data_IF_084838235833
#
_entry.id   IF_084838235833
#
_cell.length_a   1.000
_cell.length_b   1.000
_cell.length_c   1.000
_cell.angle_alpha   90.00
_cell.angle_beta   90.00
_cell.angle_gamma   90.00
#
_symmetry.space_group_name_H-M   'P 1'
#
loop_
_entity.id
_entity.type
_entity.pdbx_description
1 polymer ?
#
# COMPACT_ATOMS: atom_id res chain seq x y z
N UNK A 1 11.01 -0.72 -3.65
CA UNK A 1 11.77 0.05 -3.78
C UNK A 1 11.79 0.83 -5.12
N UNK A 2 12.37 0.87 -5.83
CA UNK A 2 12.63 1.11 -7.34
C UNK A 2 11.02 1.69 -7.74
N UNK A 3 10.34 0.38 -8.01
CA UNK A 3 8.73 0.24 -8.45
C UNK A 3 7.45 1.52 -8.14
N UNK A 4 7.67 1.76 -6.61
CA UNK A 4 7.42 2.32 -5.70
C UNK A 4 7.26 4.32 -6.03
N UNK A 5 8.61 4.13 -6.62
CA UNK A 5 9.18 6.02 -6.97
C UNK A 5 8.81 5.95 -7.89
N UNK A 6 9.02 5.15 -9.17
CA UNK A 6 8.09 5.43 -10.97
C UNK A 6 6.74 5.36 -10.16
N UNK A 7 6.10 4.58 -9.60
CA UNK A 7 4.58 4.59 -9.58
C UNK A 7 4.34 5.87 -9.37
N UNK A 8 4.66 6.64 -8.37
CA UNK A 8 4.16 7.96 -7.51
C UNK A 8 4.50 9.18 -9.06
N UNK A 9 5.66 9.02 -9.58
CA UNK A 9 6.04 9.54 -10.78
C UNK A 9 5.56 9.38 -11.84
N UNK A 10 4.84 8.69 -12.41
CA UNK A 10 4.12 8.30 -13.21
C UNK A 10 2.31 8.43 -12.90
N UNK A 11 1.87 9.20 -11.42
CA UNK A 11 0.37 9.25 -11.94
C UNK A 11 -0.11 10.04 -12.66
N UNK A 12 -1.28 9.82 -13.36
CA UNK A 12 -1.90 10.61 -14.48
C UNK A 12 -0.79 10.94 -15.49
N UNK A 13 -0.23 9.62 -16.18
CA UNK A 13 0.62 8.82 -17.24
C UNK A 13 0.60 7.80 -17.07
N UNK A 14 -0.33 7.33 -18.31
CA UNK A 14 -1.10 6.03 -18.78
C UNK A 14 0.31 5.24 -19.91
N UNK A 15 1.70 5.28 -18.75
CA UNK A 15 2.62 5.05 -19.31
C UNK A 15 3.15 3.42 -19.29
N UNK A 16 3.20 2.24 -20.04
CA UNK A 16 3.26 0.94 -19.21
C UNK A 16 4.77 1.16 -19.10
N UNK A 17 4.57 -0.05 -17.76
CA UNK A 17 6.25 0.36 -17.04
C UNK A 17 6.45 -1.33 -17.08
N UNK A 18 8.23 -1.18 -17.55
CA UNK A 18 8.46 -2.56 -17.09
C UNK A 18 9.27 -2.67 -15.85
N UNK A 19 8.89 -3.92 -14.80
CA UNK A 19 9.57 -4.15 -13.68
C UNK A 19 10.41 -5.13 -13.91
N UNK A 20 12.08 -4.78 -14.01
CA UNK A 20 12.90 -6.02 -14.14
C UNK A 20 13.42 -5.67 -12.72
N UNK A 21 13.57 -7.17 -12.08
CA UNK A 21 13.67 -8.17 -11.16
C UNK A 21 15.89 -7.62 -11.42
N UNK A 22 16.96 -7.03 -10.56
CA UNK A 22 17.98 -7.88 -10.62
C UNK A 22 18.25 -8.68 -9.46
N UNK A 23 17.82 -8.98 -8.75
CA UNK A 23 17.72 -10.27 -7.71
C UNK A 23 16.88 -11.14 -7.65
N UNK A 24 16.50 -11.12 -6.11
CA UNK A 24 15.35 -11.76 -5.60
C UNK A 24 14.31 -11.53 -5.90
N UNK A 25 13.26 -12.69 -6.60
CA UNK A 25 11.66 -12.20 -7.09
C UNK A 25 11.05 -11.41 -6.17
N UNK A 26 10.40 -9.88 -6.67
CA UNK A 26 9.32 -9.33 -6.21
C UNK A 26 8.15 -9.42 -6.49
N UNK A 27 6.83 -8.61 -5.98
CA UNK A 27 5.79 -8.93 -5.82
C UNK A 27 5.22 -7.99 -6.89
N UNK A 28 6.16 -7.46 -7.91
CA UNK A 28 5.97 -6.22 -9.39
C UNK A 28 7.06 -6.57 -10.00
N UNK A 29 8.15 -6.72 -9.68
CA UNK A 29 9.44 -7.25 -10.68
C UNK A 29 9.07 -8.47 -10.62
N UNK A 30 8.89 -9.05 -12.11
CA UNK A 30 8.54 -10.25 -12.80
C UNK A 30 9.58 -10.97 -13.36
N UNK A 31 9.90 -9.80 -14.49
CA UNK A 31 10.78 -9.53 -15.73
C UNK A 31 12.53 -9.47 -14.83
N UNK A 32 13.17 -10.79 -15.99
CA UNK A 32 14.42 -10.48 -15.52
C UNK A 32 15.20 -9.31 -16.79
N UNK A 33 16.44 -9.40 -16.40
CA UNK A 33 17.71 -8.45 -17.47
C UNK A 33 17.08 -9.31 -19.01
N UNK A 34 17.39 -10.53 -18.85
CA UNK A 34 17.57 -11.27 -20.32
C UNK A 34 15.63 -10.78 -20.95
N UNK A 35 14.99 -11.16 -20.16
CA UNK A 35 13.99 -10.94 -20.81
C UNK A 35 13.52 -9.43 -21.44
N UNK A 36 14.05 -8.63 -20.80
CA UNK A 36 13.91 -7.11 -21.32
C UNK A 36 14.87 -6.96 -22.61
N UNK A 37 16.02 -7.51 -22.70
CA UNK A 37 17.32 -7.42 -23.55
C UNK A 37 16.83 -8.07 -24.81
N UNK A 38 15.73 -9.12 -24.49
CA UNK A 38 15.22 -10.02 -25.83
C UNK A 38 13.77 -9.05 -26.36
N UNK A 39 13.11 -8.40 -25.51
CA UNK A 39 12.17 -7.70 -26.39
C UNK A 39 13.04 -6.66 -26.81
N UNK A 40 13.52 -5.57 -26.30
CA UNK A 40 14.54 -4.92 -27.28
C UNK A 40 15.23 -5.50 -27.94
N UNK A 41 15.75 -6.09 -28.29
CA UNK A 41 16.10 -6.81 -29.57
C UNK A 41 15.07 -7.31 -30.61
N UNK A 42 13.75 -7.11 -30.71
CA UNK A 42 12.75 -7.25 -31.61
C UNK A 42 12.03 -8.94 -31.26
N UNK A 43 12.67 -9.28 -30.41
CA UNK A 43 11.53 -10.42 -30.02
C UNK A 43 10.31 -10.24 -29.24
N UNK A 44 9.43 -10.65 -29.78
CA UNK A 44 7.70 -10.40 -29.45
C UNK A 44 7.69 -11.52 -28.06
N UNK A 45 7.45 -11.08 -26.92
CA UNK A 45 7.09 -11.32 -25.69
C UNK A 45 5.61 -12.21 -25.95
N UNK A 46 4.93 -13.39 -25.92
CA UNK A 46 3.89 -13.61 -26.37
C UNK A 46 2.65 -13.66 -25.07
N UNK A 47 3.38 -13.54 -23.75
CA UNK A 47 2.32 -13.69 -22.69
C UNK A 47 2.22 -12.89 -22.24
N UNK A 48 3.21 -11.09 -22.51
CA UNK A 48 3.22 -10.12 -22.07
C UNK A 48 1.84 -9.43 -22.10
N UNK A 49 1.26 -8.90 -20.79
CA UNK A 49 0.26 -7.84 -21.17
C UNK A 49 0.19 -6.92 -19.89
N UNK A 50 -0.88 -5.80 -20.23
CA UNK A 50 -0.91 -4.80 -19.10
C UNK A 50 -1.86 -5.34 -18.25
N UNK A 51 -1.14 -4.77 -16.62
CA UNK A 51 -1.89 -5.32 -15.47
C UNK A 51 -2.06 -3.70 -14.94
N UNK A 52 -3.29 -2.94 -14.91
CA UNK A 52 -3.43 -2.23 -14.01
C UNK A 52 -3.09 -2.07 -12.86
N UNK A 53 -2.54 -1.34 -11.84
CA UNK A 53 -2.59 -1.67 -10.44
C UNK A 53 -3.01 0.04 -9.55
N UNK A 54 -3.85 0.10 -8.70
CA UNK A 54 -4.61 0.88 -8.14
C UNK A 54 -3.44 1.70 -7.63
N UNK A 55 -3.86 2.60 -7.58
CA UNK A 55 -3.21 3.75 -6.21
C UNK A 55 -3.88 4.05 -5.71
N UNK A 56 -3.29 4.60 -4.44
CA UNK A 56 -3.75 5.11 -3.42
C UNK A 56 -3.96 6.61 -3.38
N UNK A 57 -4.60 7.64 -3.36
CA UNK A 57 -4.33 8.72 -3.40
C UNK A 57 -4.77 9.68 -1.79
N UNK A 58 -3.86 10.10 -1.22
CA UNK A 58 -4.13 10.71 0.19
C UNK A 58 -4.22 12.62 -0.18
N UNK A 59 -4.85 12.81 0.66
CA UNK A 59 -5.36 14.34 0.53
C UNK A 59 -5.05 14.95 1.72
N UNK A 60 -4.32 16.14 2.21
CA UNK A 60 -4.22 16.63 3.56
C UNK A 60 -5.40 17.75 3.39
N UNK A 61 -5.10 18.10 4.45
CA UNK A 61 -6.20 19.62 5.14
C UNK A 61 -5.84 20.74 4.50
N UNK A 62 -4.50 20.70 3.97
CA UNK A 62 -4.03 22.18 3.44
C UNK A 62 -4.57 21.99 1.59
N UNK A 63 -4.94 21.03 1.09
CA UNK A 63 -4.84 20.70 -0.28
C UNK A 63 -3.41 20.19 -1.02
N UNK A 64 -2.95 19.63 -0.01
CA UNK A 64 -1.69 18.70 -0.88
C UNK A 64 -2.03 17.48 -1.24
N UNK A 65 -1.59 17.20 -2.33
CA UNK A 65 -1.98 15.47 -2.67
C UNK A 65 -0.93 14.83 -3.17
N UNK A 66 -0.73 13.62 -1.94
CA UNK A 66 -0.18 12.23 -2.36
C UNK A 66 -0.40 11.17 -2.79
N UNK A 67 0.80 10.49 -3.61
CA UNK A 67 0.10 9.48 -3.93
C UNK A 67 0.75 8.03 -3.98
N UNK A 68 0.43 6.51 -3.65
CA UNK A 68 1.50 5.36 -2.77
C UNK A 68 0.28 4.54 -3.74
N UNK A 69 1.77 3.26 -3.95
CA UNK A 69 1.34 1.95 -4.81
C UNK A 69 0.97 1.20 -3.81
N UNK A 70 1.62 1.23 -2.49
CA UNK A 70 1.67 0.01 -1.56
C UNK A 70 0.48 0.71 -0.46
N UNK A 71 0.98 1.74 -0.03
CA UNK A 71 0.42 1.95 1.45
C UNK A 71 0.92 3.71 1.57
N UNK A 72 -0.27 4.27 2.63
CA UNK A 72 -0.06 5.25 3.37
C UNK A 72 -0.35 4.74 4.92
N UNK A 73 0.93 4.93 5.79
CA UNK A 73 1.41 4.73 7.13
C UNK A 73 0.95 5.93 8.09
N UNK A 74 -0.15 6.32 8.70
CA UNK A 74 -0.03 7.31 9.90
C UNK A 74 0.65 6.65 11.33
N UNK A 75 1.26 7.31 11.69
CA UNK A 75 2.01 6.55 12.95
C UNK A 75 2.49 7.92 13.92
N UNK A 76 2.75 7.23 15.06
CA UNK A 76 3.34 8.18 16.03
C UNK A 76 4.45 7.91 16.37
N UNK A 77 5.70 8.76 16.67
CA UNK A 77 7.09 8.71 17.34
C UNK A 77 7.20 8.02 18.38
N UNK A 78 7.77 7.58 18.61
CA UNK A 78 8.95 6.78 19.58
C UNK A 78 8.16 6.23 21.12
N UNK A 79 8.17 8.13 21.64
CA UNK A 79 7.66 8.43 23.14
C UNK A 79 5.87 7.69 22.73
N UNK A 80 5.81 6.52 23.03
CA UNK A 80 4.72 5.35 23.90
C UNK A 80 3.41 6.02 24.28
N UNK A 81 2.86 7.17 23.41
CA UNK A 81 1.73 7.73 23.58
C UNK A 81 0.76 7.65 22.58
N UNK A 82 -0.64 6.88 23.16
CA UNK A 82 -1.96 6.54 22.07
C UNK A 82 -1.85 8.10 21.46
N UNK A 83 -2.46 8.05 19.84
CA UNK A 83 -3.32 8.81 19.75
C UNK A 83 -4.62 8.11 19.40
N UNK A 84 -5.54 8.99 19.20
CA UNK A 84 -6.84 8.89 19.33
C UNK A 84 -7.19 9.67 17.80
N UNK A 85 -7.49 8.46 16.43
CA UNK A 85 -7.66 8.44 15.36
C UNK A 85 -8.74 8.01 15.05
N UNK A 86 -9.72 9.49 14.76
CA UNK A 86 -11.19 9.54 14.16
C UNK A 86 -11.22 8.89 13.06
N UNK A 87 -11.89 7.58 12.57
CA UNK A 87 -12.17 7.73 10.91
C UNK A 87 -13.65 7.68 10.68
N UNK A 88 -13.87 8.45 9.91
CA UNK A 88 -14.88 8.38 9.26
C UNK A 88 -14.76 7.84 7.20
N UNK A 89 -16.50 6.99 7.19
CA UNK A 89 -16.51 6.71 5.60
C UNK A 89 -17.62 7.38 5.44
N UNK A 90 -17.07 7.60 4.21
CA UNK A 90 -17.87 8.55 3.09
C UNK A 90 -18.87 9.74 3.76
N UNK A 91 -18.43 10.09 4.92
CA UNK A 91 -19.03 11.50 5.66
C UNK A 91 -19.51 11.07 6.82
N UNK A 92 -19.33 9.86 7.26
CA UNK A 92 -19.99 8.93 8.16
C UNK A 92 -18.90 8.32 9.35
N UNK A 93 -19.29 8.32 10.91
CA UNK A 93 -18.02 7.95 11.83
C UNK A 93 -18.24 6.46 11.46
N UNK A 94 -17.28 5.85 11.46
CA UNK A 94 -17.07 4.65 11.51
C UNK A 94 -16.96 4.05 12.91
N UNK A 95 -15.43 4.53 13.09
CA UNK A 95 -15.01 4.04 14.41
C UNK A 95 -13.91 5.01 14.79
N UNK A 96 -12.92 4.50 16.22
CA UNK A 96 -12.09 5.77 17.02
C UNK A 96 -10.89 4.49 16.88
N UNK A 97 -10.07 4.47 16.52
CA UNK A 97 -8.82 3.79 17.12
C UNK A 97 -8.12 4.83 18.16
N UNK A 98 -7.36 3.75 19.30
CA UNK A 98 -6.47 4.21 20.26
C UNK A 98 -5.08 3.37 19.83
N UNK A 99 -4.68 4.06 19.07
CA UNK A 99 -3.60 2.75 18.37
C UNK A 99 -1.53 4.18 18.17
N UNK A 100 -1.11 3.12 17.57
CA UNK A 100 0.28 3.47 17.52
C UNK A 100 -0.35 4.27 15.94
N UNK A 101 -0.83 3.75 15.31
CA UNK A 101 -1.04 4.41 14.40
C UNK A 101 -1.67 3.36 13.11
N UNK A 102 -2.13 4.02 11.76
CA UNK A 102 -3.14 2.84 10.80
C UNK A 102 -2.27 3.19 9.72
N UNK A 103 -2.66 1.73 9.20
CA UNK A 103 -1.89 1.89 7.85
C UNK A 103 -3.27 1.44 6.56
N UNK A 104 -3.32 2.48 5.97
CA UNK A 104 -4.21 2.13 4.48
C UNK A 104 -3.42 1.92 3.30
N UNK A 105 -4.21 0.66 3.16
CA UNK A 105 -2.78 -0.11 1.91
C UNK A 105 -3.99 -0.62 0.73
N UNK A 106 -3.25 -0.19 -0.64
CA UNK A 106 -3.82 -0.87 -1.82
C UNK A 106 -3.54 -2.47 -1.49
N UNK A 107 -4.10 -3.36 -2.66
CA UNK A 107 -4.24 -4.65 -3.09
C UNK A 107 -2.75 -4.80 -3.21
N UNK A 108 -2.03 -4.02 -3.33
CA UNK A 108 -0.42 -4.60 -3.87
C UNK A 108 0.46 -4.31 -2.56
N UNK A 109 -0.38 -3.55 -1.62
CA UNK A 109 1.17 -3.31 -0.26
C UNK A 109 -0.02 -3.85 0.53
N UNK A 110 -0.86 -5.07 0.41
CA UNK A 110 -1.63 -5.63 1.15
C UNK A 110 -0.45 -7.10 1.67
N UNK A 111 0.08 -7.28 0.80
CA UNK A 111 1.61 -7.98 0.69
C UNK A 111 2.68 -7.31 1.85
N UNK A 112 3.03 -6.00 1.89
CA UNK A 112 3.97 -5.10 2.24
C UNK A 112 3.60 -5.20 4.04
N UNK A 113 3.32 -4.10 4.49
CA UNK A 113 3.40 -3.53 5.55
C UNK A 113 2.11 -3.94 6.47
N UNK A 114 1.30 -3.65 5.79
CA UNK A 114 0.04 -4.26 6.22
C UNK A 114 -0.23 -5.62 6.58
N UNK A 115 0.59 -6.64 5.72
CA UNK A 115 0.56 -7.59 6.24
C UNK A 115 1.10 -8.24 7.33
N UNK A 116 1.91 -7.57 7.71
CA UNK A 116 3.04 -8.01 8.91
C UNK A 116 2.60 -7.41 10.07
N UNK A 117 1.10 -6.67 10.18
CA UNK A 117 0.37 -6.43 10.89
C UNK A 117 -0.56 -6.56 10.92
N UNK A 118 -1.11 -8.24 10.04
CA UNK A 118 -1.75 -8.97 10.29
C UNK A 118 -3.32 -8.57 9.50
N UNK A 119 -2.80 -7.67 8.52
CA UNK A 119 -3.74 -7.68 7.39
C UNK A 119 -3.90 -8.22 6.89
N UNK A 120 -5.52 -8.68 5.78
CA UNK A 120 -5.89 -9.84 4.62
C UNK A 120 -4.82 -9.60 3.42
N UNK A 121 -3.92 -10.47 2.81
CA UNK A 121 -3.41 -10.93 1.38
C UNK A 121 -4.83 -10.57 0.72
N UNK A 122 -4.81 -9.74 -0.71
CA UNK A 122 -5.61 -9.34 -1.66
C UNK A 122 -5.33 -9.76 -2.61
N UNK A 123 -5.96 -10.22 -3.74
CA UNK A 123 -5.57 -10.21 -5.10
C UNK A 123 -5.46 -8.99 -5.65
N UNK A 124 -4.50 -8.68 -6.52
CA UNK A 124 -3.66 -7.61 -6.79
C UNK A 124 -4.55 -6.59 -7.68
N UNK A 125 -5.61 -7.42 -8.34
CA UNK A 125 -6.99 -6.94 -9.32
C UNK A 125 -8.13 -6.00 -8.67
N UNK A 126 -8.04 -6.21 -7.36
CA UNK A 126 -9.52 -5.75 -6.50
C UNK A 126 -9.32 -4.67 -6.24
N UNK A 127 -10.18 -3.69 -6.43
CA UNK A 127 -10.66 -2.54 -6.27
C UNK A 127 -10.73 -2.18 -4.43
N UNK A 128 -9.96 -2.01 -3.95
CA UNK A 128 -10.15 -2.20 -2.29
C UNK A 128 -9.10 -1.67 -1.92
N UNK A 129 -9.59 -1.12 -0.47
CA UNK A 129 -8.57 -0.26 0.62
C UNK A 129 -8.42 -1.56 1.75
N UNK A 130 -7.48 -1.23 2.30
CA UNK A 130 -7.15 -2.19 3.98
C UNK A 130 -6.76 -0.89 4.52
N UNK A 131 -7.73 -0.89 5.86
CA UNK A 131 -7.44 -0.36 6.83
C UNK A 131 -6.75 -1.07 7.94
N UNK A 132 -5.94 -1.13 8.36
CA UNK A 132 -5.05 -2.00 9.57
C UNK A 132 -4.46 -1.51 10.61
N UNK A 133 -4.91 -1.12 11.93
CA UNK A 133 -4.62 -0.42 12.76
C UNK A 133 -3.13 -0.93 13.76
N UNK A 134 -2.32 -0.17 14.11
CA UNK A 134 -0.86 -0.52 14.28
C UNK A 134 -0.96 -0.65 15.84
N UNK A 135 -1.05 -1.90 16.58
CA UNK A 135 -0.64 -2.18 17.65
C UNK A 135 -2.05 -1.35 18.60
N UNK A 136 -3.27 -1.46 18.03
CA UNK A 136 -4.26 -0.76 18.77
C UNK A 136 -4.60 -1.75 20.16
N UNK A 137 -4.88 -0.76 21.27
CA UNK A 137 -5.07 -0.73 22.56
C UNK A 137 -6.24 -1.66 22.88
N UNK A 138 -7.48 -2.02 21.66
CA UNK A 138 -8.70 -2.80 22.18
C UNK A 138 -8.20 -3.62 20.89
N UNK A 139 -8.76 -4.78 21.41
CA UNK A 139 -8.43 -6.19 21.20
C UNK A 139 -9.67 -6.32 20.18
N UNK A 140 -10.50 -5.52 19.98
CA UNK A 140 -11.67 -5.59 18.79
C UNK A 140 -11.56 -4.80 17.47
N UNK A 141 -10.32 -3.99 17.74
CA UNK A 141 -9.60 -3.50 16.21
C UNK A 141 -9.24 -4.20 15.47
N UNK A 142 -9.70 -4.37 14.67
CA UNK A 142 -9.13 -5.64 13.37
C UNK A 142 -9.07 -4.54 11.92
N UNK A 143 -8.18 -5.20 10.96
CA UNK A 143 -8.55 -4.90 10.19
C UNK A 143 -9.82 -5.16 8.85
N UNK A 144 -10.05 -4.05 8.68
CA UNK A 144 -11.14 -3.91 7.59
C UNK A 144 -11.02 -3.79 5.87
N UNK A 145 -11.50 -4.03 5.29
CA UNK A 145 -11.67 -4.29 3.38
C UNK A 145 -12.83 -3.66 3.16
N UNK A 146 -12.47 -2.30 2.47
CA UNK A 146 -13.64 -1.44 1.72
C UNK A 146 -13.33 -1.07 0.81
N UNK A 147 -14.43 -0.60 -0.41
CA UNK A 147 -14.58 -0.10 -1.51
C UNK A 147 -13.50 0.81 -1.94
N UNK A 148 -12.72 0.36 -3.04
CA UNK A 148 -11.50 1.61 -3.22
C UNK A 148 -11.75 2.86 -3.50
N UNK A 149 -13.10 3.04 -4.11
CA UNK A 149 -13.47 4.29 -4.06
C UNK A 149 -14.37 4.83 -2.55
N UNK A 150 -14.46 4.36 -1.91
CA UNK A 150 -15.01 4.98 -0.38
C UNK A 150 -14.02 5.88 0.46
N UNK A 151 -14.74 7.40 0.27
CA UNK A 151 -13.68 8.53 0.86
C UNK A 151 -13.47 7.80 2.69
N UNK A 152 -12.34 7.83 2.63
CA UNK A 152 -11.92 7.70 4.07
C UNK A 152 -11.13 9.06 4.79
N UNK A 153 -11.94 9.65 5.82
CA UNK A 153 -11.31 10.32 6.28
C UNK A 153 -10.79 10.42 8.18
N UNK A 154 -9.84 10.46 7.89
CA UNK A 154 -8.77 10.38 9.69
C UNK A 154 -8.77 11.86 10.21
N UNK A 155 -9.33 11.74 11.40
CA UNK A 155 -8.93 12.99 11.95
C UNK A 155 -7.97 12.54 13.40
N UNK A 156 -6.66 13.10 13.73
CA UNK A 156 -5.91 12.82 14.52
C UNK A 156 -6.34 13.79 15.90
N UNK A 157 -6.55 13.58 17.02
CA UNK A 157 -6.71 13.76 18.50
C UNK A 157 -5.41 13.18 19.17
N UNK A 158 -5.31 13.96 20.45
CA UNK A 158 -4.59 13.75 21.52
C UNK A 158 -4.77 14.27 22.87
N UNK A 159 -4.92 13.58 23.91
CA UNK A 159 -5.49 13.91 25.62
C UNK A 159 -3.70 14.91 26.27
N UNK A 160 -2.67 14.33 25.24
CA UNK A 160 -1.26 14.67 25.46
C UNK A 160 -0.48 15.52 24.49
N UNK A 161 -0.12 16.49 24.70
CA UNK A 161 1.14 17.13 23.10
C UNK A 161 1.89 15.65 22.65
N UNK A 162 2.06 15.78 21.48
CA UNK A 162 2.73 14.76 20.60
C UNK A 162 3.33 15.64 19.46
N UNK A 163 4.81 15.73 19.58
CA UNK A 163 4.80 16.07 17.83
C UNK A 163 5.80 15.72 17.13
N UNK A 164 5.38 14.23 17.50
CA UNK A 164 6.14 13.08 16.40
C UNK A 164 4.68 12.32 15.15
N UNK A 165 4.11 13.07 14.92
CA UNK A 165 3.08 12.37 13.41
C UNK A 165 3.50 12.81 12.91
N UNK A 166 3.33 11.64 12.10
CA UNK A 166 3.59 11.66 10.25
C UNK A 166 2.99 10.64 9.20
N UNK A 167 2.56 10.98 8.30
CA UNK A 167 1.96 9.99 7.16
C UNK A 167 3.50 9.78 6.40
N UNK A 168 3.60 8.68 6.33
CA UNK A 168 4.32 7.76 5.62
C UNK A 168 3.71 7.29 4.47
N UNK A 169 4.60 7.53 3.25
CA UNK A 169 4.19 7.35 1.73
C UNK A 169 4.78 6.01 1.18
N UNK A 170 4.30 5.00 1.15
CA UNK A 170 5.10 4.14 0.59
C UNK A 170 6.88 3.52 0.92
N UNK A 171 6.45 3.93 2.58
CA UNK A 171 7.65 3.82 3.27
C UNK A 171 9.13 4.58 2.92
N UNK A 172 8.62 5.83 1.74
CA UNK A 172 9.66 6.67 1.04
C UNK A 172 9.67 7.92 1.50
N UNK A 173 8.37 8.30 1.57
CA UNK A 173 7.75 9.70 1.75
C UNK A 173 7.63 9.97 3.12
N UNK A 174 8.18 10.93 4.01
CA UNK A 174 7.76 11.39 5.34
C UNK A 174 7.00 12.97 5.28
N UNK A 175 5.59 13.04 5.77
CA UNK A 175 4.73 14.13 6.11
C UNK A 175 4.48 14.33 7.29
N UNK A 176 5.80 15.42 8.00
CA UNK A 176 4.94 15.26 9.13
C UNK A 176 3.22 16.08 9.25
N UNK A 177 2.72 16.39 10.42
CA UNK A 177 1.47 16.15 10.80
C UNK A 177 1.35 16.70 12.35
N UNK A 178 0.61 17.59 12.38
CA UNK A 178 0.06 18.36 14.03
C UNK A 178 -1.40 17.57 14.44
N UNK A 179 -1.51 17.61 15.80
CA UNK A 179 -2.25 17.26 16.43
C UNK A 179 -3.73 18.45 15.96
N UNK A 180 -4.97 17.97 15.61
CA UNK A 180 -5.84 18.56 14.83
C UNK A 180 -5.82 18.34 13.32
N UNK A 181 -4.86 17.82 12.63
CA UNK A 181 -4.69 17.74 11.56
C UNK A 181 -5.73 16.60 10.83
N UNK A 182 -6.10 16.74 9.73
CA UNK A 182 -6.66 15.07 9.13
C UNK A 182 -6.17 15.35 7.56
N UNK A 183 -6.78 14.44 6.94
CA UNK A 183 -6.18 13.73 5.94
C UNK A 183 -7.59 13.02 5.28
N UNK A 184 -7.29 12.92 3.74
CA UNK A 184 -8.54 12.08 3.29
C UNK A 184 -7.50 10.81 2.58
N UNK A 185 -8.63 9.58 2.37
CA UNK A 185 -8.12 8.87 1.77
C UNK A 185 -8.93 8.23 0.63
N UNK A 186 -8.52 7.18 -0.56
CA UNK A 186 -9.42 6.99 -2.02
C UNK A 186 -8.55 6.64 -2.78
N UNK A 187 -8.57 5.77 -3.98
CA UNK A 187 -8.29 5.33 -4.66
C UNK A 187 -8.19 6.68 -5.89
N UNK A 188 -6.98 6.80 -6.27
CA UNK A 188 -7.23 7.56 -7.31
C UNK A 188 -7.46 7.26 -8.69
N UNK A 189 -8.01 7.98 -9.54
CA UNK A 189 -8.85 7.93 -11.05
C UNK A 189 -7.55 7.14 -12.33
N UNK A 190 -6.36 7.49 -11.57
CA UNK A 190 -5.35 7.01 -12.37
C UNK A 190 -4.96 5.65 -12.17
N UNK A 191 -3.99 4.73 -12.58
CA UNK A 191 -3.66 3.45 -12.45
C UNK A 191 -2.20 3.30 -12.70
N UNK A 192 -1.27 2.71 -12.30
CA UNK A 192 -0.12 2.35 -12.32
C UNK A 192 -0.11 1.00 -13.13
N UNK A 193 0.53 1.68 -14.92
CA UNK A 193 0.16 0.45 -16.02
C UNK A 193 1.55 -0.29 -16.14
N UNK A 194 1.43 -1.91 -15.15
CA UNK A 194 2.22 -2.42 -15.49
C UNK A 194 2.45 -3.56 -16.30
N UNK A 195 3.45 -3.66 -16.93
CA UNK A 195 4.02 -4.91 -17.54
C UNK A 195 4.04 -6.12 -17.23
N UNK A 196 2.75 -6.84 -16.99
CA UNK A 196 3.14 -8.09 -16.48
C UNK A 196 3.16 -9.42 -18.05
N UNK A 197 3.70 -10.90 -16.98
CA UNK A 197 3.01 -12.10 -17.79
C UNK A 197 2.52 -13.19 -17.43
N UNK A 198 2.16 -14.00 -18.03
CA UNK A 198 1.48 -15.27 -17.48
C UNK A 198 2.58 -16.23 -17.29
N UNK A 199 3.92 -16.34 -17.48
CA UNK A 199 4.87 -17.31 -16.52
C UNK A 199 5.18 -17.76 -15.06
N UNK A 200 4.04 -16.73 -14.48
CA UNK A 200 4.06 -17.02 -13.01
C UNK A 200 2.20 -16.33 -12.79
N UNK A 201 2.18 -17.43 -11.75
CA UNK A 201 0.65 -17.09 -11.40
C UNK A 201 0.94 -15.64 -9.89
N UNK A 202 0.00 -14.81 -9.91
CA UNK A 202 0.38 -14.34 -8.31
C UNK A 202 0.40 -15.42 -7.50
N UNK A 203 -0.22 -16.39 -7.33
CA UNK A 203 0.16 -17.42 -5.93
C UNK A 203 1.59 -18.19 -5.98
N UNK A 204 2.02 -18.12 -7.12
CA UNK A 204 3.20 -18.81 -7.49
C UNK A 204 4.39 -17.79 -6.65
N UNK A 205 4.17 -16.58 -6.85
CA UNK A 205 4.83 -15.27 -6.32
C UNK A 205 4.88 -15.67 -4.63
N UNK A 206 3.62 -15.84 -4.21
CA UNK A 206 3.05 -15.56 -2.84
C UNK A 206 3.44 -16.97 -1.88
N UNK A 207 3.69 -18.23 -2.66
CA UNK A 207 3.91 -19.33 -2.25
C UNK A 207 5.71 -19.33 -2.19
N UNK A 208 6.52 -18.63 -3.21
CA UNK A 208 7.22 -18.58 -2.80
C UNK A 208 8.22 -17.53 -2.08
N UNK A 209 7.46 -16.61 -1.83
CA UNK A 209 7.50 -15.13 -1.00
C UNK A 209 7.41 -15.40 0.13
N UNK A 210 6.57 -16.04 0.72
CA UNK A 210 5.82 -16.56 2.14
C UNK A 210 6.32 -17.98 2.57
N UNK A 211 6.87 -18.45 1.67
CA UNK A 211 7.31 -20.10 1.99
C UNK A 211 5.68 -21.03 1.74
N UNK A 212 4.73 -20.18 1.59
CA UNK A 212 3.26 -20.62 2.14
C UNK A 212 3.19 -21.82 1.22
N UNK A 213 2.66 -22.97 2.57
CA UNK A 213 2.24 -24.78 2.44
C UNK A 213 3.57 -25.12 1.81
N UNK A 214 4.98 -24.97 2.39
CA UNK A 214 6.06 -25.59 2.16
C UNK A 214 5.91 -26.68 3.74
N UNK A 215 5.85 -27.78 3.93
CA UNK A 215 6.27 -28.24 5.14
C UNK A 215 7.93 -28.18 5.84
N UNK A 216 7.45 -27.71 6.92
CA UNK A 216 8.15 -27.83 7.76
C UNK A 216 9.09 -28.47 8.06
N UNK A 217 10.12 -28.84 7.67
CA UNK A 217 11.55 -29.83 7.30
C UNK A 217 11.27 -30.38 9.30
N UNK A 218 10.84 -31.41 9.37
CA UNK A 218 10.43 -31.63 10.34
C UNK A 218 12.34 -32.66 10.41
N UNK A 219 13.34 -32.12 11.04
CA UNK A 219 14.09 -32.61 12.16
C UNK A 219 13.72 -33.19 13.29
#
# INVERSE_FOLDING_TARGET
GTLLSTARRLVGAEIPTIGVNMGKLGFLAEHSPQDVLEYIQGKTPQDWFISPKMILKIELSNHETYYALNDAMLSQGVMTKLINIDMDIDGKHATKYLADGVVISTPVGSTAYSLSLGGPILSQGLHSLVITPIAPHRLTDRPIVIEGSSKLKFSIHSKRPTDEIALVIDGQERIDLQLGDSFEATSADTKFMLVSSHKRSYFDILRHKLAWGQQANRK
#
